data_IF_226904535043
#
_entry.id   IF_226904535043
#
_cell.length_a   1.000
_cell.length_b   1.000
_cell.length_c   1.000
_cell.angle_alpha   90.00
_cell.angle_beta   90.00
_cell.angle_gamma   90.00
#
_symmetry.space_group_name_H-M   'P 1'
#
loop_
_entity.id
_entity.type
_entity.pdbx_description
1 polymer ?
#
# COMPACT_ATOMS: atom_id res chain seq x y z
N UNK A 1 -10.36 -18.98 -24.46
CA UNK A 1 -9.84 -18.94 -22.60
C UNK A 1 -8.15 -19.09 -23.86
N UNK A 2 -7.37 -17.85 -23.19
CA UNK A 2 -5.98 -17.33 -23.73
C UNK A 2 -5.14 -18.35 -22.50
N UNK A 3 -5.10 -19.30 -23.28
CA UNK A 3 -3.21 -19.89 -22.19
C UNK A 3 -2.37 -18.57 -22.51
N UNK A 4 -1.95 -18.47 -21.54
CA UNK A 4 -0.45 -17.55 -20.88
C UNK A 4 0.57 -18.42 -21.46
N UNK A 5 0.65 -19.56 -22.29
CA UNK A 5 2.02 -20.59 -21.95
C UNK A 5 2.79 -19.68 -23.03
N UNK A 6 2.98 -18.80 -23.27
CA UNK A 6 4.17 -18.29 -23.60
C UNK A 6 4.56 -16.28 -23.52
N UNK A 7 4.24 -16.16 -22.58
CA UNK A 7 4.52 -14.33 -21.94
C UNK A 7 5.62 -14.23 -20.77
N UNK A 8 5.62 -15.47 -19.96
CA UNK A 8 6.45 -15.48 -19.06
C UNK A 8 6.84 -17.14 -18.38
N UNK A 9 7.75 -17.44 -18.40
CA UNK A 9 7.76 -19.07 -17.57
C UNK A 9 7.28 -18.86 -16.60
N UNK A 10 6.48 -19.74 -15.76
CA UNK A 10 5.86 -19.71 -14.92
C UNK A 10 6.65 -19.76 -13.19
N UNK A 11 7.79 -20.24 -13.17
CA UNK A 11 8.71 -20.15 -12.34
C UNK A 11 9.37 -18.75 -12.04
N UNK A 12 10.02 -18.04 -13.22
CA UNK A 12 9.92 -16.81 -13.02
C UNK A 12 9.21 -15.85 -12.31
N UNK A 13 8.28 -16.06 -12.59
CA UNK A 13 6.97 -15.42 -11.65
C UNK A 13 6.55 -15.73 -10.50
N UNK A 14 6.90 -16.86 -10.45
CA UNK A 14 6.66 -17.33 -8.79
C UNK A 14 8.40 -16.43 -7.85
N UNK A 15 9.20 -16.79 -8.92
CA UNK A 15 10.26 -16.11 -8.24
C UNK A 15 10.49 -14.95 -7.97
N UNK A 16 9.58 -13.82 -8.85
CA UNK A 16 9.22 -12.68 -8.26
C UNK A 16 8.42 -12.34 -7.04
N UNK A 17 7.31 -13.11 -7.08
CA UNK A 17 6.38 -13.46 -5.90
C UNK A 17 6.90 -13.48 -4.73
N UNK A 18 7.78 -14.50 -4.92
CA UNK A 18 8.64 -14.69 -3.39
C UNK A 18 9.91 -14.11 -3.05
N UNK A 19 10.60 -13.41 -4.03
CA UNK A 19 11.75 -12.45 -4.13
C UNK A 19 11.32 -11.34 -3.63
N UNK A 20 10.24 -10.94 -3.86
CA UNK A 20 9.77 -9.47 -3.41
C UNK A 20 9.86 -8.95 -1.85
N UNK A 21 10.54 -7.79 -1.24
CA UNK A 21 10.91 -7.53 0.00
C UNK A 21 10.22 -6.21 0.16
N UNK A 22 9.89 -5.70 1.14
CA UNK A 22 9.65 -4.39 1.80
C UNK A 22 11.02 -3.70 1.82
N UNK A 23 11.02 -2.82 0.26
CA UNK A 23 12.39 -2.26 0.98
C UNK A 23 12.22 -0.56 1.36
N UNK A 24 13.33 -0.39 2.42
CA UNK A 24 12.76 0.36 3.33
C UNK A 24 13.89 1.59 3.04
N UNK A 25 15.14 1.52 2.58
CA UNK A 25 16.40 2.36 2.11
C UNK A 25 16.72 2.02 0.82
N UNK A 26 16.25 3.45 -0.47
CA UNK A 26 16.68 3.49 -1.53
C UNK A 26 17.57 4.57 -1.44
N UNK A 27 18.16 4.31 -3.05
CA UNK A 27 19.56 5.50 -3.29
C UNK A 27 18.91 6.71 -3.86
N UNK A 28 19.66 7.35 -4.12
CA UNK A 28 18.72 9.21 -4.87
C UNK A 28 18.38 9.13 -6.38
N UNK A 29 18.80 8.29 -7.00
CA UNK A 29 18.73 7.48 -8.61
C UNK A 29 17.03 8.02 -8.66
N UNK A 30 17.38 8.62 -10.04
CA UNK A 30 15.94 9.29 -10.32
C UNK A 30 14.83 8.14 -10.93
N UNK A 31 14.07 8.26 -10.86
CA UNK A 31 12.87 7.07 -11.61
C UNK A 31 12.10 7.61 -12.98
N UNK A 32 12.48 7.19 -14.11
CA UNK A 32 11.82 7.69 -15.14
C UNK A 32 10.60 7.54 -14.92
N UNK A 33 9.87 8.01 -15.68
CA UNK A 33 8.39 8.27 -15.83
C UNK A 33 7.56 7.67 -16.35
N UNK A 34 7.96 6.98 -17.82
CA UNK A 34 7.89 5.38 -18.04
C UNK A 34 7.66 4.42 -17.45
N UNK A 35 8.63 4.50 -16.59
CA UNK A 35 8.69 2.94 -15.42
C UNK A 35 7.19 3.54 -14.30
N UNK A 36 7.29 4.44 -13.65
CA UNK A 36 6.11 4.87 -12.94
C UNK A 36 4.90 4.41 -14.18
N UNK A 37 5.01 4.78 -15.61
CA UNK A 37 3.58 4.39 -15.98
C UNK A 37 3.36 3.50 -16.26
N UNK A 38 4.49 2.46 -16.66
CA UNK A 38 4.07 0.71 -16.57
C UNK A 38 3.84 -0.08 -15.23
N UNK A 39 4.27 0.80 -14.29
CA UNK A 39 4.07 -0.01 -12.99
C UNK A 39 2.37 0.58 -12.48
N UNK A 40 1.93 1.83 -12.85
CA UNK A 40 0.82 2.28 -12.12
C UNK A 40 -0.10 1.83 -13.51
N UNK A 41 0.39 0.82 -14.71
CA UNK A 41 -0.75 0.32 -15.77
C UNK A 41 -0.83 -0.91 -14.95
N UNK A 42 0.35 -1.57 -14.62
CA UNK A 42 0.24 -2.94 -14.18
C UNK A 42 -0.88 -2.88 -12.99
N UNK A 43 -0.88 -2.03 -11.97
CA UNK A 43 -1.44 -2.03 -10.70
C UNK A 43 -2.79 -1.80 -11.35
N UNK A 44 -3.55 -0.77 -12.21
CA UNK A 44 -4.40 -0.99 -12.70
C UNK A 44 -5.16 -2.24 -13.21
N UNK A 45 -4.40 -3.21 -13.71
CA UNK A 45 -5.21 -4.81 -13.68
C UNK A 45 -5.45 -5.38 -12.92
N UNK A 46 -5.86 -4.92 -11.73
CA UNK A 46 -6.23 -5.73 -10.52
C UNK A 46 -7.61 -5.89 -10.99
N UNK A 47 -8.39 -7.00 -10.38
CA UNK A 47 -9.71 -7.07 -9.75
C UNK A 47 -10.01 -6.60 -9.08
N UNK A 48 -11.57 -6.16 -9.62
CA UNK A 48 -12.50 -5.22 -8.65
C UNK A 48 -13.77 -5.31 -8.83
N UNK A 49 -13.99 -5.40 -7.02
CA UNK A 49 -15.55 -5.76 -7.13
C UNK A 49 -16.51 -4.92 -8.05
N UNK A 50 -17.38 -5.61 -8.95
CA UNK A 50 -18.40 -5.26 -10.32
C UNK A 50 -17.61 -4.15 -11.11
N UNK A 51 -16.30 -4.67 -11.56
CA UNK A 51 -15.30 -3.40 -12.19
C UNK A 51 -14.76 -2.07 -11.48
N UNK A 52 -15.25 -1.77 -10.06
CA UNK A 52 -15.61 -0.07 -9.97
C UNK A 52 -14.35 0.26 -9.79
N UNK A 53 -13.28 -0.45 -9.57
CA UNK A 53 -12.08 0.07 -10.29
C UNK A 53 -11.80 1.54 -8.72
N UNK A 54 -11.83 0.89 -7.67
CA UNK A 54 -11.68 2.55 -6.81
C UNK A 54 -10.67 2.85 -6.32
N UNK A 55 -9.96 2.77 -6.59
CA UNK A 55 -8.12 3.47 -7.02
C UNK A 55 -8.11 4.93 -7.51
N UNK A 56 -7.04 5.56 -7.40
CA UNK A 56 -6.99 6.68 -7.55
C UNK A 56 -5.08 6.92 -6.90
N UNK A 57 -4.49 7.13 -7.78
CA UNK A 57 -2.56 7.14 -7.73
C UNK A 57 -1.65 8.87 -7.50
N UNK A 58 -1.84 9.15 -6.41
CA UNK A 58 -1.44 10.53 -6.57
C UNK A 58 0.68 10.27 -6.59
N UNK A 59 1.25 10.44 -7.65
CA UNK A 59 2.85 10.15 -7.76
C UNK A 59 3.38 11.48 -7.28
N UNK A 60 4.39 11.65 -6.30
CA UNK A 60 4.91 12.38 -5.31
C UNK A 60 6.93 12.55 -5.99
N UNK A 61 6.99 13.26 -7.09
CA UNK A 61 7.92 13.35 -6.97
C UNK A 61 8.96 14.70 -6.29
N UNK A 62 8.26 15.56 -6.18
CA UNK A 62 8.71 17.09 -5.31
C UNK A 62 8.91 16.51 -3.78
N UNK A 63 10.81 16.56 -3.67
CA UNK A 63 11.07 16.01 -2.24
C UNK A 63 10.69 17.37 -1.09
N UNK A 64 10.38 18.40 -1.37
CA UNK A 64 9.44 19.35 -0.21
C UNK A 64 7.95 18.37 0.19
N UNK A 65 7.95 18.21 -0.50
CA UNK A 65 6.40 17.51 -0.57
C UNK A 65 6.61 16.27 0.43
N UNK A 66 7.37 15.37 -0.06
CA UNK A 66 7.72 13.97 0.50
C UNK A 66 8.04 14.37 1.71
N UNK A 67 8.99 14.99 2.33
CA UNK A 67 9.41 15.92 3.21
C UNK A 67 8.74 16.28 4.27
N UNK A 68 7.55 17.02 3.87
CA UNK A 68 6.22 17.64 4.77
C UNK A 68 5.31 16.76 4.88
N UNK A 69 5.00 15.60 3.86
CA UNK A 69 3.72 14.70 4.38
C UNK A 69 4.72 13.41 5.48
N UNK A 70 5.92 13.60 5.30
CA UNK A 70 6.34 12.77 6.65
C UNK A 70 6.99 13.36 7.79
N UNK A 71 6.81 14.82 7.87
CA UNK A 71 6.74 15.72 9.20
C UNK A 71 5.45 15.61 9.56
N UNK A 72 4.47 15.80 8.95
CA UNK A 72 2.96 15.78 9.77
C UNK A 72 2.64 14.10 10.29
N UNK A 73 3.32 13.04 9.48
CA UNK A 73 3.51 11.51 10.70
C UNK A 73 4.13 12.04 11.56
N UNK A 74 5.26 12.98 11.58
CA UNK A 74 6.20 12.74 12.71
C UNK A 74 5.51 13.74 14.16
N UNK A 75 4.89 14.69 13.35
CA UNK A 75 3.99 15.87 14.40
C UNK A 75 2.79 14.83 15.02
N UNK A 76 2.26 14.32 13.88
CA UNK A 76 1.23 13.04 14.90
C UNK A 76 1.67 12.32 15.77
N UNK A 77 2.94 11.76 15.55
CA UNK A 77 3.34 10.65 16.65
C UNK A 77 3.68 11.70 17.67
N UNK A 78 4.09 12.78 17.98
CA UNK A 78 4.62 13.83 18.90
C UNK A 78 3.50 13.70 19.90
N UNK A 79 1.87 14.60 18.91
CA UNK A 79 1.03 14.60 19.67
C UNK A 79 0.22 13.30 20.19
N UNK A 80 0.85 11.62 19.71
CA UNK A 80 0.09 10.83 20.41
C UNK A 80 0.85 10.58 21.27
N UNK A 81 2.11 11.01 21.65
CA UNK A 81 3.11 10.45 22.86
C UNK A 81 3.00 11.65 23.90
N UNK A 82 1.88 12.54 23.99
CA UNK A 82 1.07 13.03 24.77
C UNK A 82 0.15 12.64 25.62
N UNK A 83 -0.37 11.11 24.99
CA UNK A 83 -1.40 11.11 25.66
C UNK A 83 -1.27 10.01 26.94
N UNK A 84 -2.12 10.27 27.95
CA UNK A 84 -2.09 9.53 28.89
C UNK A 84 -1.75 8.04 29.23
N UNK A 85 -2.44 6.90 28.04
CA UNK A 85 -2.23 5.74 27.81
C UNK A 85 -1.23 5.81 27.07
N UNK A 86 -0.17 6.32 26.65
CA UNK A 86 0.94 5.92 25.98
C UNK A 86 1.92 5.61 26.75
N UNK A 87 1.55 6.78 28.07
CA UNK A 87 2.62 6.80 29.48
C UNK A 87 3.70 5.62 29.26
N UNK A 88 3.27 4.44 29.62
CA UNK A 88 4.03 2.76 29.82
C UNK A 88 4.44 2.57 28.29
N UNK A 89 4.32 2.79 27.33
CA UNK A 89 4.81 2.53 25.96
C UNK A 89 5.49 3.44 25.28
N UNK A 90 5.72 4.38 25.58
CA UNK A 90 6.64 5.90 24.94
C UNK A 90 8.07 5.27 24.31
N UNK A 91 8.51 4.28 24.48
CA UNK A 91 9.66 3.67 24.23
C UNK A 91 9.27 2.79 22.84
N UNK A 92 8.07 1.72 23.30
CA UNK A 92 7.92 0.84 22.04
C UNK A 92 7.23 2.05 20.89
N UNK A 93 6.11 2.92 21.23
CA UNK A 93 5.76 3.44 19.95
C UNK A 93 6.73 4.65 19.35
N UNK A 94 8.03 5.08 20.14
CA UNK A 94 9.14 5.31 19.32
C UNK A 94 10.27 4.88 18.35
N UNK A 95 9.82 3.42 18.60
CA UNK A 95 10.59 2.14 17.89
C UNK A 95 10.27 2.32 16.55
N UNK A 96 8.51 2.89 16.32
CA UNK A 96 7.92 2.31 15.23
C UNK A 96 8.24 3.98 14.33
N UNK A 97 8.60 5.16 14.90
CA UNK A 97 8.70 6.43 14.30
C UNK A 97 9.17 6.34 12.89
N UNK A 98 10.16 5.36 13.27
CA UNK A 98 11.21 5.81 11.39
C UNK A 98 10.58 4.90 10.49
N UNK A 99 10.11 3.25 11.05
CA UNK A 99 9.00 3.00 10.25
C UNK A 99 8.06 3.32 9.35
N UNK A 100 7.10 4.73 10.27
CA UNK A 100 6.25 5.58 9.87
C UNK A 100 6.49 5.96 8.79
N UNK A 101 7.96 6.97 8.91
CA UNK A 101 8.46 7.78 7.93
C UNK A 101 9.83 7.70 6.85
N UNK A 102 10.25 6.72 6.86
CA UNK A 102 11.56 6.48 6.02
C UNK A 102 10.51 6.82 4.53
N UNK A 103 9.05 6.15 4.25
CA UNK A 103 9.03 6.91 2.90
C UNK A 103 9.12 8.39 2.18
N UNK A 104 9.55 9.28 2.89
CA UNK A 104 10.05 10.85 2.62
C UNK A 104 11.28 10.69 2.06
N UNK A 105 12.30 9.56 2.53
CA UNK A 105 13.57 9.89 1.81
C UNK A 105 13.34 9.19 0.07
N UNK A 106 12.29 7.78 -0.11
CA UNK A 106 12.51 7.57 -1.29
C UNK A 106 12.14 8.97 -2.28
N UNK A 107 12.66 8.48 -3.66
CA UNK A 107 13.18 9.39 -4.54
C UNK A 107 11.12 9.65 -5.45
N UNK A 108 10.58 8.73 -4.96
CA UNK A 108 8.91 8.51 -5.30
C UNK A 108 8.16 8.36 -4.25
N UNK A 109 7.52 8.76 -3.91
CA UNK A 109 5.93 8.10 -2.70
C UNK A 109 4.91 7.94 -4.17
N UNK A 110 4.44 7.23 -3.85
CA UNK A 110 2.78 6.91 -4.36
C UNK A 110 1.70 7.04 -3.44
N UNK A 111 0.89 8.13 -3.29
CA UNK A 111 -0.25 8.55 -2.13
C UNK A 111 -1.26 7.27 -3.03
N UNK A 112 -1.78 6.12 -2.57
CA UNK A 112 -2.68 5.48 -3.23
C UNK A 112 -4.30 5.76 -2.68
N UNK A 113 -5.14 6.05 -3.12
CA UNK A 113 -6.73 6.64 -2.86
C UNK A 113 -7.52 5.73 -3.48
N UNK A 114 -8.26 5.47 -2.37
CA UNK A 114 -9.25 4.28 -2.41
C UNK A 114 -10.63 5.61 -2.47
N UNK A 115 -11.47 4.87 -2.61
CA UNK A 115 -12.97 5.19 -2.77
C UNK A 115 -13.94 3.81 -2.24
N UNK A 116 -14.89 4.58 -1.50
CA UNK A 116 -16.25 3.29 -1.26
C UNK A 116 -16.91 3.05 -2.68
N UNK A 117 -17.48 1.84 -2.46
CA UNK A 117 -17.99 1.48 -3.45
C UNK A 117 -18.97 0.16 -3.06
N UNK A 118 -20.06 0.36 -2.67
CA UNK A 118 -21.13 -0.65 -2.34
C UNK A 118 -21.85 -1.40 -3.59
N UNK A 119 -22.00 -2.48 -3.65
CA UNK A 119 -22.91 -3.31 -4.50
C UNK A 119 -24.32 -2.57 -4.13
N UNK A 120 -25.44 -2.57 -5.05
CA UNK A 120 -26.81 -2.58 -4.97
C UNK A 120 -27.28 -3.17 -3.76
N UNK A 121 -27.47 -4.74 -4.11
CA UNK A 121 -27.49 -5.80 -3.04
C UNK A 121 -26.97 -5.56 -2.16
N UNK A 122 -25.69 -5.05 -1.88
CA UNK A 122 -25.34 -4.67 -0.44
C UNK A 122 -25.61 -3.74 0.11
N UNK A 123 -26.42 -2.68 -0.63
CA UNK A 123 -27.09 -1.49 0.27
C UNK A 123 -28.72 -1.93 0.42
N UNK A 124 -29.25 -2.43 -0.35
CA UNK A 124 -30.50 -3.37 -0.21
C UNK A 124 -30.45 -3.81 1.09
N UNK A 125 -29.63 -4.98 1.34
CA UNK A 125 -29.34 -5.80 2.76
C UNK A 125 -29.63 -4.66 3.50
N UNK A 126 -28.37 -4.17 3.48
CA UNK A 126 -28.17 -3.02 4.85
C UNK A 126 -29.77 -2.09 5.38
N UNK A 127 -30.34 -2.10 4.67
CA UNK A 127 -31.31 -0.76 4.62
C UNK A 127 -32.50 -1.49 4.88
N UNK A 128 -32.39 -3.20 5.08
CA UNK A 128 -33.27 -4.15 5.70
C UNK A 128 -32.69 -4.35 7.50
N UNK A 129 -31.47 -3.74 7.86
CA UNK A 129 -31.38 -4.54 8.87
C UNK A 129 -30.25 -5.23 8.91
N UNK A 130 -29.99 -6.07 7.78
CA UNK A 130 -28.93 -7.23 7.69
C UNK A 130 -27.74 -6.75 7.99
N UNK A 131 -27.21 -6.68 9.29
CA UNK A 131 -25.61 -6.14 9.31
C UNK A 131 -25.03 -7.48 9.23
N UNK A 132 -24.02 -7.13 8.56
CA UNK A 132 -22.90 -8.32 8.47
C UNK A 132 -22.34 -8.40 9.94
N UNK A 133 -22.48 -9.68 10.64
CA UNK A 133 -21.55 -9.89 11.90
C UNK A 133 -20.39 -10.12 12.47
N UNK A 134 -19.36 -8.93 11.25
CA UNK A 134 -18.18 -9.45 11.51
C UNK A 134 -17.88 -8.17 10.74
N UNK A 135 -16.86 -7.41 11.19
CA UNK A 135 -16.13 -6.50 10.57
C UNK A 135 -15.30 -6.87 9.85
N UNK A 136 -15.78 -6.17 8.64
CA UNK A 136 -15.07 -7.09 6.97
C UNK A 136 -14.26 -6.21 6.25
N UNK A 137 -13.15 -5.87 6.08
CA UNK A 137 -13.02 -5.00 4.86
C UNK A 137 -13.85 -4.89 3.93
N UNK A 138 -14.04 -3.37 3.34
CA UNK A 138 -14.66 -3.12 2.66
C UNK A 138 -14.01 -3.87 1.23
N UNK A 139 -15.42 -4.46 0.16
CA UNK A 139 -15.11 -4.38 -1.09
C UNK A 139 -14.10 -3.38 -1.94
N UNK A 140 -14.12 -2.33 -1.75
CA UNK A 140 -13.35 -1.14 -2.40
C UNK A 140 -11.90 -1.56 -1.45
N UNK A 141 -11.54 -1.78 -0.76
CA UNK A 141 -10.95 -1.74 0.45
C UNK A 141 -9.78 -2.98 -0.16
N UNK A 142 -10.13 -4.21 -0.41
CA UNK A 142 -9.45 -5.52 -0.82
C UNK A 142 -9.65 -5.14 -2.33
N UNK A 143 -10.47 -4.01 -3.24
CA UNK A 143 -9.81 -3.97 -4.41
C UNK A 143 -8.45 -3.14 -4.62
N UNK A 144 -8.12 -2.27 -3.82
CA UNK A 144 -6.83 -1.16 -3.66
C UNK A 144 -6.03 -2.16 -3.17
N UNK A 145 -6.22 -3.05 -2.32
CA UNK A 145 -5.27 -3.90 -2.03
C UNK A 145 -4.60 -4.55 -2.79
N UNK A 146 -5.42 -5.56 -4.09
CA UNK A 146 -4.58 -6.17 -4.99
C UNK A 146 -4.02 -4.94 -6.40
N UNK A 147 -4.74 -4.15 -5.93
CA UNK A 147 -3.83 -2.61 -7.22
C UNK A 147 -2.45 -2.70 -6.10
N UNK A 148 -2.54 -2.21 -5.13
CA UNK A 148 -1.44 -2.06 -4.46
C UNK A 148 -0.48 -3.30 -4.97
N UNK A 149 -0.64 -4.41 -4.13
CA UNK A 149 -0.25 -5.92 -4.73
C UNK A 149 0.71 -6.07 -6.07
N UNK A 150 0.01 -5.80 -7.58
CA UNK A 150 0.25 -5.60 -9.12
C UNK A 150 1.34 -4.65 -8.67
N UNK A 151 1.40 -3.14 -8.44
CA UNK A 151 2.09 -2.29 -8.25
C UNK A 151 3.77 -3.03 -8.08
N UNK A 152 3.74 -3.29 -6.65
CA UNK A 152 4.79 -4.11 -6.02
C UNK A 152 5.49 -4.69 -6.67
N UNK A 153 4.97 -5.72 -7.71
CA UNK A 153 5.46 -6.89 -8.04
C UNK A 153 5.69 -6.55 -9.50
N UNK A 154 5.37 -5.54 -10.42
CA UNK A 154 5.61 -5.03 -11.30
C UNK A 154 6.71 -4.06 -11.28
N UNK A 155 6.91 -3.19 -10.38
CA UNK A 155 7.83 -2.53 -9.82
C UNK A 155 9.39 -3.36 -9.33
N UNK A 156 8.85 -4.51 -8.84
CA UNK A 156 10.18 -5.88 -8.81
C UNK A 156 10.71 -6.17 -10.32
N UNK A 157 9.58 -6.24 -10.95
CA UNK A 157 10.16 -6.73 -12.33
C UNK A 157 11.23 -5.81 -12.95
N UNK A 158 11.27 -4.02 -12.92
CA UNK A 158 11.79 -3.19 -13.35
C UNK A 158 12.85 -3.26 -12.32
N UNK A 159 13.47 -3.42 -11.21
CA UNK A 159 14.40 -3.57 -10.42
C UNK A 159 14.20 -2.00 -9.44
N UNK A 160 12.89 -2.09 -9.30
CA UNK A 160 12.52 -0.97 -8.22
C UNK A 160 12.37 -1.80 -6.74
N UNK A 161 12.53 -1.19 -5.47
CA UNK A 161 12.09 -1.42 -4.28
C UNK A 161 10.88 -0.55 -4.18
N UNK A 162 9.82 -1.78 -3.49
CA UNK A 162 9.23 -0.98 -2.70
C UNK A 162 8.72 -1.16 -1.51
N UNK A 163 7.78 -0.54 -1.07
CA UNK A 163 6.88 -1.00 0.80
C UNK A 163 5.60 -0.44 0.19
N UNK A 164 4.64 -0.99 0.56
CA UNK A 164 3.76 -0.84 1.55
C UNK A 164 3.28 -0.50 2.77
N UNK A 165 2.80 0.86 2.77
CA UNK A 165 2.67 1.76 4.26
C UNK A 165 1.36 1.83 4.82
N UNK A 166 0.71 1.57 5.38
CA UNK A 166 -0.39 2.01 6.34
C UNK A 166 0.15 2.52 7.81
N UNK A 167 1.20 2.66 8.10
CA UNK A 167 1.43 3.87 9.50
C UNK A 167 1.49 4.94 9.15
N UNK A 168 1.49 5.65 8.07
CA UNK A 168 1.25 7.13 7.73
C UNK A 168 0.21 7.25 7.87
N UNK A 169 -0.93 6.38 7.79
CA UNK A 169 -2.48 6.81 8.29
C UNK A 169 -2.83 7.40 9.29
N UNK A 170 -1.65 7.18 10.61
CA UNK A 170 -2.07 8.59 12.00
C UNK A 170 -1.76 9.83 11.57
N UNK A 171 -2.05 10.40 10.49
CA UNK A 171 -1.78 11.35 9.93
C UNK A 171 -2.81 11.80 8.21
N UNK A 172 -3.17 10.67 8.30
CA UNK A 172 -3.84 10.92 6.75
C UNK A 172 -4.65 11.60 6.46
N UNK A 173 -5.44 12.68 7.53
CA UNK A 173 -5.88 14.01 7.27
C UNK A 173 -4.90 14.76 6.55
N UNK A 174 -3.36 15.28 7.64
CA UNK A 174 -2.67 16.26 6.83
C UNK A 174 -2.26 16.31 5.81
N UNK A 175 -2.05 14.43 5.68
CA UNK A 175 -1.73 13.82 4.27
C UNK A 175 -2.41 14.50 3.13
N UNK A 176 -3.76 14.16 3.34
CA UNK A 176 -4.73 14.33 2.27
C UNK A 176 -5.03 15.97 1.91
N UNK A 177 -4.93 16.89 3.13
CA UNK A 177 -4.80 18.18 2.69
C UNK A 177 -3.60 18.79 2.65
N UNK A 178 -2.28 18.08 2.49
CA UNK A 178 -0.99 18.15 1.56
C UNK A 178 -1.42 18.02 0.02
N UNK A 179 -1.65 17.07 -0.31
CA UNK A 179 -1.84 16.34 -1.42
C UNK A 179 -3.08 16.96 -2.61
N UNK A 180 -4.44 18.04 -1.47
CA UNK A 180 -5.58 18.06 -2.10
C UNK A 180 -6.52 17.03 -2.54
N UNK A 181 -6.55 16.24 -1.35
CA UNK A 181 -7.64 15.37 -1.82
C UNK A 181 -8.73 15.47 -1.05
N UNK A 182 -9.42 15.26 -2.03
CA UNK A 182 -10.91 15.63 -2.05
C UNK A 182 -11.90 14.37 -2.22
N UNK A 183 -13.21 14.88 -1.27
CA UNK A 183 -14.21 13.58 -1.07
C UNK A 183 -14.63 13.07 -2.88
N UNK A 184 -14.70 11.92 -3.43
CA UNK A 184 -14.95 11.10 -2.47
C UNK A 184 -13.95 10.31 -2.11
N UNK A 185 -12.70 10.65 -2.17
CA UNK A 185 -11.39 10.03 -2.04
C UNK A 185 -10.44 10.05 -0.72
N UNK A 186 -10.57 9.15 0.03
CA UNK A 186 -9.76 8.69 1.03
C UNK A 186 -8.25 8.44 1.13
N UNK A 187 -7.08 8.53 1.41
CA UNK A 187 -5.91 8.05 1.55
C UNK A 187 -6.01 6.70 2.08
N UNK A 188 -5.68 5.69 1.16
CA UNK A 188 -5.71 4.29 1.45
C UNK A 188 -4.36 3.95 2.24
N UNK A 189 -3.13 4.31 1.53
CA UNK A 189 -1.84 3.74 2.07
C UNK A 189 -0.32 4.92 1.08
N UNK A 190 0.32 4.85 1.98
CA UNK A 190 1.42 5.38 0.45
C UNK A 190 2.35 4.02 0.53
N UNK A 191 2.97 4.38 -0.57
CA UNK A 191 3.62 3.65 -1.30
C UNK A 191 5.34 4.00 -1.93
N UNK A 192 6.30 4.43 -0.82
CA UNK A 192 7.65 5.02 -1.72
C UNK A 192 8.34 3.67 -2.47
N UNK A 193 9.25 4.04 -3.27
CA UNK A 193 9.24 3.67 -4.94
C UNK A 193 10.79 4.30 -4.61
N UNK A 194 11.70 3.77 -5.64
CA UNK A 194 13.28 3.63 -5.49
C UNK A 194 14.51 2.79 -5.64
N UNK A 195 15.46 2.78 -6.48
CA UNK A 195 16.05 1.57 -6.46
C UNK A 195 16.19 1.27 -5.17
N UNK A 196 16.62 0.07 -5.00
CA UNK A 196 16.93 -0.63 -3.49
C UNK A 196 18.43 -0.48 -2.62
N UNK A 197 18.67 0.43 -1.67
CA UNK A 197 20.14 0.49 -1.19
C UNK A 197 20.19 -0.49 -0.27
N UNK A 198 19.26 -1.05 -0.20
CA UNK A 198 19.77 -2.66 0.99
C UNK A 198 19.01 -4.05 0.20
N UNK A 199 19.61 -4.98 0.97
CA UNK A 199 19.17 -6.20 0.43
C UNK A 199 18.20 -7.12 2.21
N UNK A 200 17.23 -7.19 2.14
CA UNK A 200 16.56 -7.62 3.73
C UNK A 200 16.48 -9.17 3.93
N UNK A 201 17.06 -9.50 4.50
CA UNK A 201 17.11 -11.01 4.95
C UNK A 201 15.54 -11.63 4.55
N UNK A 202 15.57 -12.68 4.09
CA UNK A 202 14.36 -13.45 3.47
C UNK A 202 13.95 -13.61 5.16
N UNK A 203 12.65 -13.59 5.82
CA UNK A 203 12.01 -13.90 6.59
C UNK A 203 11.22 -15.43 6.18
N UNK A 204 11.37 -16.17 7.12
CA UNK A 204 10.45 -17.38 7.38
C UNK A 204 8.91 -17.33 6.88
N UNK A 205 7.90 -17.90 5.69
CA UNK A 205 6.95 -17.97 5.67
C UNK A 205 6.12 -18.72 6.77
N UNK A 206 4.48 -18.94 7.26
CA UNK A 206 4.31 -20.06 7.34
C UNK A 206 3.88 -21.18 6.69
N UNK A 207 4.06 -22.68 6.99
CA UNK A 207 4.02 -23.70 6.30
C UNK A 207 2.87 -23.49 5.75
N UNK A 208 2.14 -24.31 4.61
CA UNK A 208 0.83 -24.72 4.02
C UNK A 208 0.21 -25.36 4.94
N UNK A 209 0.71 -26.21 5.84
CA UNK A 209 -0.07 -26.99 6.90
C UNK A 209 -0.65 -25.93 7.87
N UNK A 210 -0.34 -24.54 8.03
CA UNK A 210 -0.50 -23.75 8.99
C UNK A 210 -2.12 -22.89 8.15
N UNK A 211 -1.57 -22.66 6.75
CA UNK A 211 -2.66 -21.56 6.25
C UNK A 211 -3.68 -22.23 5.58
N UNK A 212 -3.41 -23.64 4.65
CA UNK A 212 -4.24 -24.16 3.97
C UNK A 212 -5.36 -25.67 4.74
N UNK A 213 -6.58 -25.18 4.18
CA UNK A 213 -7.02 -26.70 4.78
C UNK A 213 -7.64 -27.32 3.71
N UNK A 214 -7.97 -28.81 3.64
CA UNK A 214 -8.44 -29.01 1.88
C UNK A 214 -9.63 -29.83 2.71
N UNK A 215 -10.66 -29.60 2.09
CA UNK A 215 -11.35 -29.86 2.32
C UNK A 215 -12.15 -31.32 1.31
N UNK A 216 -12.69 -32.38 1.67
CA UNK A 216 -12.96 -33.16 0.75
C UNK A 216 -14.04 -32.91 -0.02
#
# INVERSE_FOLDING_TARGET
>A
MIFLEKIIDKESFFEIIAKRRSIRVFSNDPVPKADLERILAAATFAPSGTNSQPWHFVVVKTESIRKKMAAAVEAKMDEILTWPETADKVRRINAYRRSFTFFGDAPVVIAVLGKDHQTIVRKTIESHGVVQSRNRPSSAHLSVAAAIQNLLLFASVLGYGTCWMTGPLIAAQEIEEILGVEEPWYLSSVVPLGRPAEHPVIRSRKGLDKVVTWMP
#
